data_IF_105391974833
#
_entry.id   IF_105391974833
#
_cell.length_a   1.000
_cell.length_b   1.000
_cell.length_c   1.000
_cell.angle_alpha   90.00
_cell.angle_beta   90.00
_cell.angle_gamma   90.00
#
_symmetry.space_group_name_H-M   'P 1'
#
loop_
_entity.id
_entity.type
_entity.pdbx_description
1 polymer ?
#
# COMPACT_ATOMS: atom_id res chain seq x y z
N UNK A 1 61.31 -17.91 -34.91
CA UNK A 1 60.20 -18.05 -33.69
C UNK A 1 58.66 -17.30 -34.08
N UNK A 2 57.73 -17.53 -34.63
CA UNK A 2 56.73 -16.96 -34.55
C UNK A 2 55.95 -17.01 -33.21
N UNK A 3 55.01 -15.91 -32.89
CA UNK A 3 53.92 -16.23 -31.51
C UNK A 3 52.67 -16.73 -32.26
N UNK A 4 52.06 -17.18 -31.52
CA UNK A 4 50.75 -17.28 -31.39
C UNK A 4 49.48 -15.77 -31.06
N UNK A 5 48.29 -15.77 -32.00
CA UNK A 5 47.49 -14.66 -32.09
C UNK A 5 47.24 -14.44 -30.99
N UNK A 6 46.90 -14.96 -30.21
CA UNK A 6 45.65 -14.55 -28.69
C UNK A 6 46.67 -14.38 -27.55
N UNK A 7 47.75 -15.41 -26.60
CA UNK A 7 48.25 -14.92 -25.53
C UNK A 7 50.03 -15.05 -26.08
N UNK A 8 50.23 -14.62 -27.18
CA UNK A 8 51.75 -14.49 -27.49
C UNK A 8 52.22 -15.60 -27.08
N UNK A 9 52.09 -16.60 -27.19
CA UNK A 9 53.16 -17.92 -27.44
C UNK A 9 54.03 -18.26 -27.99
N UNK A 10 55.30 -18.45 -27.11
CA UNK A 10 56.22 -18.78 -28.75
C UNK A 10 56.11 -19.82 -29.31
N UNK A 11 56.32 -19.89 -31.02
CA UNK A 11 55.78 -20.83 -31.35
C UNK A 11 56.84 -21.90 -32.42
N UNK A 12 56.87 -23.36 -32.19
CA UNK A 12 57.88 -24.17 -32.55
C UNK A 12 58.00 -23.50 -34.03
N UNK A 13 59.91 -23.27 -34.39
CA UNK A 13 60.04 -23.18 -35.85
C UNK A 13 59.64 -24.43 -36.61
N UNK A 14 59.71 -24.15 -37.94
CA UNK A 14 59.62 -24.83 -38.97
C UNK A 14 60.47 -26.64 -38.63
N UNK A 15 60.07 -27.50 -39.01
CA UNK A 15 61.42 -28.54 -38.55
C UNK A 15 60.86 -29.70 -40.11
N UNK A 16 61.93 -30.34 -40.38
CA UNK A 16 61.48 -31.45 -40.97
C UNK A 16 60.93 -32.27 -41.01
N UNK A 17 60.07 -32.56 -39.96
CA UNK A 17 58.98 -33.60 -39.41
C UNK A 17 57.90 -33.21 -39.43
N UNK A 18 56.98 -32.47 -39.94
CA UNK A 18 55.94 -31.59 -39.42
C UNK A 18 55.25 -30.97 -38.12
N UNK A 19 56.26 -31.26 -37.13
CA UNK A 19 56.15 -31.33 -35.66
C UNK A 19 55.78 -30.42 -35.22
N UNK A 20 55.94 -28.95 -35.80
CA UNK A 20 55.75 -27.64 -35.55
C UNK A 20 54.32 -27.78 -35.82
N UNK A 21 53.43 -28.12 -36.87
CA UNK A 21 52.41 -27.66 -37.29
C UNK A 21 51.34 -28.29 -36.25
N UNK A 22 51.50 -29.90 -35.76
CA UNK A 22 50.58 -30.33 -34.63
C UNK A 22 50.97 -29.33 -33.21
N UNK A 23 51.79 -29.35 -32.75
CA UNK A 23 52.85 -28.15 -31.82
C UNK A 23 51.94 -27.21 -31.95
N UNK A 24 51.72 -26.10 -32.95
CA UNK A 24 51.25 -24.89 -33.06
C UNK A 24 49.61 -25.39 -32.99
N UNK A 25 49.04 -26.17 -33.62
CA UNK A 25 47.83 -25.92 -33.58
C UNK A 25 46.99 -26.54 -32.13
N UNK A 26 47.86 -27.07 -31.27
CA UNK A 26 47.49 -27.62 -30.28
C UNK A 26 47.53 -26.18 -29.12
N UNK A 27 48.74 -25.32 -29.87
CA UNK A 27 48.79 -24.30 -28.35
C UNK A 27 47.04 -23.56 -29.13
N UNK A 28 46.48 -23.00 -30.16
CA UNK A 28 46.30 -22.21 -31.19
C UNK A 28 44.45 -22.82 -29.98
N UNK A 29 44.48 -24.17 -30.41
CA UNK A 29 43.51 -24.70 -29.37
C UNK A 29 42.76 -24.89 -28.09
N UNK A 30 44.09 -24.69 -27.48
CA UNK A 30 44.56 -24.35 -25.67
C UNK A 30 44.12 -23.29 -25.80
N UNK A 31 45.10 -22.13 -26.15
CA UNK A 31 44.41 -20.35 -26.18
C UNK A 31 43.07 -20.05 -26.72
N UNK A 32 41.82 -20.92 -27.91
CA UNK A 32 40.76 -20.29 -27.85
C UNK A 32 39.75 -20.83 -26.65
N UNK A 33 40.21 -21.84 -25.66
CA UNK A 33 39.87 -22.08 -24.42
C UNK A 33 40.00 -21.81 -23.18
N UNK A 34 41.87 -20.75 -23.37
CA UNK A 34 42.02 -19.96 -22.08
C UNK A 34 41.76 -19.07 -21.71
N UNK A 35 40.30 -18.63 -21.27
CA UNK A 35 39.27 -17.37 -20.98
C UNK A 35 39.53 -17.39 -19.29
N UNK A 36 39.84 -18.67 -18.70
CA UNK A 36 39.43 -17.81 -17.11
C UNK A 36 40.69 -18.73 -16.68
N UNK A 37 41.06 -18.13 -15.24
CA UNK A 37 42.18 -18.83 -14.29
C UNK A 37 42.12 -17.87 -12.85
N UNK A 38 42.56 -19.30 -12.11
CA UNK A 38 42.67 -18.61 -10.36
C UNK A 38 43.65 -17.82 -10.82
N UNK A 39 43.31 -16.74 -10.28
CA UNK A 39 44.57 -15.93 -9.76
C UNK A 39 44.98 -15.47 -8.07
N UNK A 40 46.05 -15.95 -7.67
CA UNK A 40 46.34 -15.72 -6.17
C UNK A 40 45.89 -13.68 -5.43
N UNK A 41 46.20 -13.26 -6.69
CA UNK A 41 45.82 -11.77 -6.12
C UNK A 41 45.62 -10.51 -7.56
N UNK A 42 44.71 -10.30 -8.10
CA UNK A 42 44.63 -9.04 -8.48
C UNK A 42 44.66 -7.80 -8.23
N UNK A 43 45.68 -6.90 -9.55
CA UNK A 43 45.84 -5.61 -9.18
C UNK A 43 46.93 -5.49 -8.07
N UNK A 44 47.80 -6.30 -7.98
CA UNK A 44 49.13 -6.26 -6.66
C UNK A 44 50.29 -5.43 -7.74
N UNK A 45 51.09 -4.52 -7.43
CA UNK A 45 51.86 -3.73 -7.78
C UNK A 45 53.36 -4.29 -7.85
N UNK A 46 53.33 -5.05 -6.81
CA UNK A 46 55.12 -5.51 -6.57
C UNK A 46 55.33 -7.03 -6.79
N UNK A 47 55.58 -7.61 -7.09
CA UNK A 47 55.83 -8.77 -7.14
C UNK A 47 56.42 -9.38 -5.43
N UNK A 48 55.67 -10.75 -5.43
CA UNK A 48 55.88 -11.31 -3.87
C UNK A 48 57.41 -11.78 -4.07
N UNK A 49 57.82 -11.50 -2.35
CA UNK A 49 59.45 -12.08 -2.01
C UNK A 49 59.32 -13.53 -2.66
N UNK A 50 58.62 -14.60 -2.28
CA UNK A 50 58.45 -15.78 -2.43
C UNK A 50 57.40 -16.56 -3.50
N UNK A 51 57.35 -15.83 -4.60
CA UNK A 51 56.24 -16.81 -5.04
C UNK A 51 56.22 -18.23 -5.42
N UNK A 52 55.10 -19.13 -5.41
CA UNK A 52 55.42 -20.88 -5.38
C UNK A 52 55.40 -20.56 -7.07
N UNK A 53 56.15 -21.93 -7.35
CA UNK A 53 55.85 -22.55 -8.77
C UNK A 53 54.02 -22.69 -9.32
N UNK A 54 53.94 -22.00 -10.57
CA UNK A 54 52.27 -22.05 -10.97
C UNK A 54 51.92 -20.88 -10.24
N UNK A 55 52.18 -19.63 -9.68
CA UNK A 55 51.49 -18.96 -9.01
C UNK A 55 51.05 -18.11 -9.67
N UNK A 56 50.20 -16.84 -10.45
CA UNK A 56 49.40 -16.33 -11.20
C UNK A 56 49.05 -14.98 -10.54
N UNK A 57 49.39 -13.86 -11.01
CA UNK A 57 48.78 -12.97 -10.50
C UNK A 57 48.54 -11.96 -11.49
N UNK A 58 47.18 -11.01 -10.95
CA UNK A 58 47.33 -9.93 -11.86
C UNK A 58 48.42 -8.62 -11.68
N UNK A 59 48.89 -7.97 -12.26
CA UNK A 59 49.93 -6.85 -12.13
C UNK A 59 48.61 -5.35 -12.27
N UNK A 60 48.86 -4.66 -11.07
CA UNK A 60 48.58 -3.42 -10.52
C UNK A 60 48.61 -2.51 -12.35
N UNK A 61 48.00 -1.34 -11.70
CA UNK A 61 48.39 -0.35 -12.98
C UNK A 61 49.89 0.51 -13.18
N UNK A 62 50.82 0.14 -11.55
CA UNK A 62 52.00 0.51 -11.92
C UNK A 62 52.83 -0.87 -11.68
N UNK A 63 53.04 -1.24 -11.96
CA UNK A 63 53.69 -2.77 -11.81
C UNK A 63 55.22 -2.22 -11.44
N UNK A 64 55.93 -3.11 -10.44
CA UNK A 64 57.35 -2.47 -10.16
C UNK A 64 58.35 -3.68 -10.15
N UNK A 65 59.77 -3.56 -9.75
CA UNK A 65 60.81 -4.69 -9.42
C UNK A 65 60.45 -5.30 -11.24
N UNK A 66 60.69 -6.34 -10.54
CA UNK A 66 60.55 -7.75 -11.84
C UNK A 66 58.83 -7.55 -12.73
N UNK A 67 57.89 -6.60 -12.40
CA UNK A 67 56.82 -6.71 -12.59
C UNK A 67 56.53 -5.04 -13.82
N UNK A 68 58.15 -4.62 -13.57
CA UNK A 68 57.59 -2.85 -14.32
C UNK A 68 57.52 -3.07 -15.68
N UNK A 69 56.75 -2.16 -16.43
CA UNK A 69 56.20 -2.06 -17.74
C UNK A 69 54.99 -2.95 -17.93
N UNK A 70 54.74 -4.05 -17.04
CA UNK A 70 53.59 -5.34 -17.17
C UNK A 70 52.50 -5.01 -16.94
N UNK A 71 52.15 -3.69 -16.93
CA UNK A 71 51.09 -3.40 -16.18
C UNK A 71 49.85 -3.68 -16.41
N UNK A 72 48.37 -4.02 -15.51
CA UNK A 72 47.25 -4.91 -16.14
C UNK A 72 47.55 -6.31 -16.74
N UNK A 73 48.79 -6.23 -16.69
CA UNK A 73 49.28 -7.88 -17.35
C UNK A 73 48.85 -9.31 -16.45
N UNK A 74 48.88 -10.49 -17.34
CA UNK A 74 48.91 -11.32 -16.01
C UNK A 74 50.68 -12.21 -16.16
N UNK A 75 50.59 -11.84 -14.18
CA UNK A 75 52.18 -12.66 -14.18
C UNK A 75 52.45 -14.33 -13.61
N UNK A 76 52.42 -14.99 -14.57
CA UNK A 76 52.68 -16.63 -13.38
C UNK A 76 54.45 -16.72 -13.24
N UNK A 77 54.21 -17.30 -11.81
CA UNK A 77 55.89 -17.58 -11.78
C UNK A 77 56.00 -19.07 -12.32
N UNK A 78 56.89 -19.08 -13.55
CA UNK A 78 57.08 -20.71 -13.86
C UNK A 78 58.56 -20.84 -13.86
N UNK A 79 59.34 -21.82 -13.39
CA UNK A 79 60.60 -22.13 -13.72
C UNK A 79 61.47 -21.09 -12.90
N UNK A 80 61.38 -20.92 -11.92
CA UNK A 80 61.81 -20.18 -11.22
C UNK A 80 61.78 -18.68 -12.17
N UNK A 81 61.06 -18.20 -12.85
CA UNK A 81 61.05 -16.76 -13.26
C UNK A 81 59.33 -16.35 -13.93
N UNK A 82 59.56 -14.93 -13.98
CA UNK A 82 58.02 -14.43 -14.20
C UNK A 82 58.19 -14.84 -15.98
N UNK A 83 56.83 -15.50 -16.68
CA UNK A 83 56.40 -15.38 -17.24
C UNK A 83 55.28 -13.96 -17.49
N UNK A 84 55.51 -13.27 -18.46
CA UNK A 84 53.89 -12.01 -18.51
C UNK A 84 53.32 -12.32 -19.83
N UNK A 85 51.64 -12.23 -20.08
CA UNK A 85 51.23 -11.90 -21.28
C UNK A 85 49.86 -11.64 -21.31
N UNK A 86 49.57 -10.47 -21.78
CA UNK A 86 48.86 -9.46 -21.93
C UNK A 86 47.13 -10.13 -21.96
N UNK A 87 46.17 -9.75 -20.92
CA UNK A 87 45.14 -10.03 -21.27
C UNK A 87 43.83 -9.59 -23.12
N UNK A 88 43.13 -10.37 -22.63
CA UNK A 88 42.20 -10.21 -23.83
C UNK A 88 40.89 -9.47 -23.32
N UNK A 89 40.23 -8.77 -24.04
CA UNK A 89 38.93 -8.47 -23.41
C UNK A 89 37.75 -9.57 -23.46
N UNK A 90 37.15 -9.86 -22.26
CA UNK A 90 36.48 -10.24 -21.83
C UNK A 90 36.92 -11.81 -21.11
N UNK A 91 38.41 -11.37 -21.21
CA UNK A 91 39.31 -12.76 -20.14
C UNK A 91 38.85 -12.43 -18.74
N UNK A 92 38.86 -13.81 -17.70
CA UNK A 92 38.06 -14.08 -16.45
C UNK A 92 39.45 -14.13 -15.97
N UNK A 93 39.19 -13.77 -14.37
CA UNK A 93 40.34 -14.25 -13.29
C UNK A 93 39.64 -14.55 -12.00
N UNK A 94 39.71 -15.67 -11.13
CA UNK A 94 39.14 -15.85 -9.74
C UNK A 94 40.15 -14.99 -8.87
N UNK A 95 39.92 -13.95 -8.28
CA UNK A 95 40.59 -13.65 -7.16
C UNK A 95 40.73 -13.81 -6.01
N UNK A 96 41.60 -15.02 -5.33
CA UNK A 96 41.57 -15.33 -4.20
C UNK A 96 41.75 -14.61 -3.15
N UNK A 97 42.44 -13.41 -3.01
CA UNK A 97 42.27 -12.51 -1.82
C UNK A 97 41.46 -11.67 -1.84
N UNK A 98 40.00 -11.27 -2.44
CA UNK A 98 39.26 -10.58 -2.23
C UNK A 98 37.79 -11.76 -3.05
N UNK A 99 37.89 -12.83 -3.03
CA UNK A 99 37.29 -14.72 -3.30
C UNK A 99 36.24 -14.02 -4.04
N UNK A 100 36.29 -13.33 -5.12
CA UNK A 100 35.30 -12.41 -6.16
C UNK A 100 36.14 -12.65 -7.55
N UNK A 101 35.17 -13.06 -8.84
CA UNK A 101 35.59 -13.26 -9.93
C UNK A 101 35.79 -11.46 -11.00
N UNK A 102 36.66 -11.49 -11.37
CA UNK A 102 37.29 -10.19 -12.10
C UNK A 102 37.19 -10.70 -13.71
N UNK A 103 36.89 -9.53 -14.18
CA UNK A 103 36.87 -9.59 -16.16
C UNK A 103 38.21 -8.35 -16.61
N UNK A 104 38.23 -8.60 -17.54
CA UNK A 104 39.37 -7.61 -18.48
C UNK A 104 38.07 -7.24 -19.08
N UNK A 105 37.93 -5.49 -19.20
CA UNK A 105 36.67 -4.72 -20.17
C UNK A 105 38.06 -4.30 -21.53
N UNK A 106 38.80 -4.88 -21.63
CA UNK A 106 39.64 -4.80 -23.10
C UNK A 106 40.46 -2.76 -22.63
N UNK A 107 40.46 -2.72 -21.49
CA UNK A 107 41.73 -1.49 -20.45
C UNK A 107 41.98 -1.84 -19.65
N UNK A 108 41.08 -2.21 -18.57
CA UNK A 108 41.67 -2.76 -17.37
C UNK A 108 40.77 -3.88 -16.83
N UNK A 109 41.11 -4.52 -15.16
CA UNK A 109 40.49 -5.59 -14.72
C UNK A 109 39.34 -4.92 -13.69
N UNK A 110 38.44 -5.57 -13.87
CA UNK A 110 36.86 -5.04 -13.19
C UNK A 110 36.19 -5.91 -12.56
N UNK A 111 35.45 -5.71 -11.21
CA UNK A 111 35.00 -6.88 -10.70
C UNK A 111 33.51 -7.20 -11.47
N UNK A 112 33.18 -8.26 -11.79
CA UNK A 112 32.24 -9.08 -11.96
C UNK A 112 31.35 -9.00 -10.81
N UNK A 113 30.16 -8.37 -10.92
CA UNK A 113 29.02 -8.14 -9.84
C UNK A 113 27.68 -8.41 -10.36
N UNK A 114 27.63 -10.12 -10.27
CA UNK A 114 25.96 -10.57 -10.53
C UNK A 114 25.24 -9.32 -9.79
N UNK A 115 23.76 -9.12 -10.70
CA UNK A 115 23.29 -7.89 -10.05
C UNK A 115 21.88 -8.47 -8.92
N UNK A 116 22.45 -8.99 -7.70
CA UNK A 116 21.23 -9.82 -6.97
C UNK A 116 22.08 -11.01 -6.96
N UNK A 117 23.23 -11.20 -5.56
CA UNK A 117 24.16 -11.76 -5.49
C UNK A 117 23.74 -13.44 -5.16
N UNK A 118 22.95 -14.48 -6.15
CA UNK A 118 22.50 -15.80 -6.54
C UNK A 118 21.55 -15.77 -5.30
N UNK A 119 21.36 -14.99 -4.36
CA UNK A 119 20.40 -15.43 -3.01
C UNK A 119 18.75 -14.34 -3.68
N UNK A 120 18.02 -15.18 -3.55
CA UNK A 120 16.27 -14.40 -3.79
C UNK A 120 15.98 -14.11 -2.21
N UNK A 121 15.54 -12.96 -2.31
CA UNK A 121 15.01 -12.35 -1.12
C UNK A 121 13.61 -13.14 -0.75
N UNK A 122 13.18 -13.82 0.57
CA UNK A 122 11.94 -14.09 1.07
C UNK A 122 11.00 -13.15 0.66
N UNK A 123 9.43 -13.34 1.05
CA UNK A 123 8.64 -12.08 0.82
C UNK A 123 8.56 -11.50 2.28
N UNK A 124 8.93 -12.23 3.19
CA UNK A 124 8.89 -11.25 4.95
C UNK A 124 10.06 -10.32 4.24
N UNK A 125 11.20 -10.55 3.82
CA UNK A 125 12.37 -9.51 3.54
C UNK A 125 11.58 -8.46 2.01
N UNK A 126 11.10 -8.83 1.52
CA UNK A 126 10.50 -7.79 0.37
C UNK A 126 9.44 -7.44 0.75
N UNK A 127 8.34 -7.72 1.98
CA UNK A 127 7.59 -6.70 3.33
C UNK A 127 8.60 -5.50 3.81
N UNK A 128 9.48 -6.02 4.27
CA UNK A 128 10.23 -5.37 5.17
C UNK A 128 11.11 -4.33 4.91
N UNK A 129 11.51 -5.03 3.50
CA UNK A 129 12.23 -3.59 2.44
C UNK A 129 13.73 -3.32 2.90
N UNK A 130 14.17 -4.12 3.72
CA UNK A 130 15.61 -3.39 4.40
C UNK A 130 17.11 -4.25 3.99
N UNK A 131 16.47 -5.36 2.92
CA UNK A 131 18.06 -5.93 2.90
C UNK A 131 18.13 -5.03 1.06
N UNK A 132 19.18 -4.99 0.87
CA UNK A 132 19.60 -4.23 -0.68
C UNK A 132 20.32 -4.97 -1.20
N UNK A 133 20.96 -6.26 -0.76
CA UNK A 133 21.88 -7.20 -1.49
C UNK A 133 21.09 -8.61 -2.29
N UNK A 134 19.74 -8.61 -1.99
CA UNK A 134 18.92 -9.66 -2.25
C UNK A 134 17.72 -9.03 -3.85
N UNK A 135 17.55 -10.24 -4.63
CA UNK A 135 16.99 -9.95 -5.80
C UNK A 135 15.29 -10.68 -5.42
N UNK A 136 14.37 -10.32 -5.94
CA UNK A 136 13.09 -10.43 -5.64
C UNK A 136 12.74 -11.49 -6.91
N UNK A 137 11.98 -12.35 -6.94
CA UNK A 137 11.71 -13.15 -8.03
C UNK A 137 9.95 -12.62 -8.64
N UNK A 138 9.48 -13.00 -9.50
CA UNK A 138 8.78 -12.57 -9.83
C UNK A 138 6.96 -12.91 -9.03
N UNK A 139 7.42 -14.10 -8.49
CA UNK A 139 6.38 -14.83 -7.77
C UNK A 139 6.37 -14.29 -5.84
N UNK A 140 7.42 -13.66 -5.31
CA UNK A 140 7.70 -13.16 -4.09
C UNK A 140 6.87 -11.87 -4.17
N UNK A 141 7.11 -11.37 -5.61
CA UNK A 141 6.59 -9.87 -6.06
C UNK A 141 4.93 -9.71 -6.06
N UNK A 142 4.85 -10.77 -6.52
CA UNK A 142 3.18 -11.08 -6.94
C UNK A 142 2.42 -11.48 -5.50
N UNK A 143 3.04 -11.91 -4.09
CA UNK A 143 2.67 -12.32 -3.29
C UNK A 143 2.13 -11.09 -2.17
N UNK A 144 2.61 -9.63 -2.58
CA UNK A 144 2.08 -8.40 -1.80
C UNK A 144 0.99 -8.24 -2.33
N UNK A 145 0.33 -8.58 -3.51
CA UNK A 145 -1.16 -8.40 -4.08
C UNK A 145 -2.08 -9.31 -4.13
N UNK A 146 -1.76 -10.60 -4.40
CA UNK A 146 -2.79 -11.95 -4.16
C UNK A 146 -3.24 -11.67 -2.82
N UNK A 147 -4.32 -12.76 -3.26
CA UNK A 147 -5.59 -12.67 -2.60
C UNK A 147 -4.58 -13.50 -1.51
N UNK A 148 -5.01 -13.23 -0.13
CA UNK A 148 -3.93 -13.97 1.19
C UNK A 148 -5.40 -14.81 1.48
N UNK A 149 -5.27 -15.63 2.82
CA UNK A 149 -5.75 -16.55 3.52
C UNK A 149 -6.99 -15.75 4.27
N UNK A 150 -7.83 -16.23 4.18
CA UNK A 150 -9.05 -16.08 4.97
C UNK A 150 -8.93 -16.10 6.31
N UNK A 151 -9.28 -14.93 7.21
CA UNK A 151 -8.73 -14.41 8.40
C UNK A 151 -9.76 -14.97 9.18
N UNK A 152 -10.33 -15.65 10.38
CA UNK A 152 -11.69 -15.84 11.38
C UNK A 152 -11.38 -14.39 12.48
N UNK A 153 -12.31 -13.86 12.16
CA UNK A 153 -12.67 -12.58 12.90
C UNK A 153 -12.38 -12.84 14.65
N UNK A 154 -11.39 -12.31 15.16
CA UNK A 154 -10.86 -12.57 16.71
C UNK A 154 -10.77 -10.81 17.05
N UNK A 155 -10.56 -10.63 18.57
CA UNK A 155 -10.17 -9.46 19.10
C UNK A 155 -9.44 -8.51 18.43
N UNK A 156 -8.09 -9.11 18.38
CA UNK A 156 -6.93 -8.45 17.36
C UNK A 156 -6.91 -9.59 15.87
N UNK A 157 -7.19 -9.31 15.02
CA UNK A 157 -6.75 -10.36 13.49
C UNK A 157 -5.75 -9.81 12.98
N UNK A 158 -4.64 -10.60 12.59
CA UNK A 158 -3.33 -10.70 12.10
C UNK A 158 -3.56 -11.29 10.73
N UNK A 159 -2.71 -10.44 9.33
CA UNK A 159 -3.21 -10.17 8.10
C UNK A 159 -1.68 -10.81 7.98
N UNK A 160 -1.67 -11.77 7.18
CA UNK A 160 -0.67 -12.79 6.96
C UNK A 160 0.22 -12.34 4.98
N UNK A 161 0.94 -12.70 4.21
CA UNK A 161 1.08 -12.44 2.92
C UNK A 161 -0.62 -12.22 2.36
N UNK A 162 -0.63 -11.47 1.61
CA UNK A 162 -1.50 -11.16 0.20
C UNK A 162 -1.52 -9.43 0.58
N UNK A 163 -2.88 -9.12 -0.59
CA UNK A 163 -3.46 -7.39 -0.21
C UNK A 163 -4.50 -7.73 -0.21
N UNK A 164 -5.36 -8.47 -0.42
CA UNK A 164 -6.83 -9.42 -0.07
C UNK A 164 -6.83 -10.04 0.78
N UNK A 165 -7.98 -9.59 1.79
CA UNK A 165 -8.64 -10.82 2.87
C UNK A 165 -9.90 -10.88 2.98
N UNK A 166 -10.26 -12.05 2.96
CA UNK A 166 -12.03 -12.51 3.99
C UNK A 166 -11.81 -12.16 5.00
N UNK A 167 -12.71 -11.77 5.61
CA UNK A 167 -12.97 -11.45 7.58
C UNK A 167 -14.34 -12.94 7.43
N UNK A 168 -13.68 -13.35 7.81
CA UNK A 168 -14.92 -14.45 8.47
C UNK A 168 -15.63 -14.66 9.60
N UNK A 169 -16.27 -15.48 9.81
CA UNK A 169 -17.09 -15.28 11.61
C UNK A 169 -17.52 -14.08 12.05
N UNK A 170 -17.93 -14.34 13.31
CA UNK A 170 -19.10 -12.56 14.00
C UNK A 170 -18.67 -12.02 14.98
N UNK A 171 -16.96 -12.40 15.40
CA UNK A 171 -16.10 -11.78 16.51
C UNK A 171 -16.26 -10.81 16.48
N UNK A 172 -16.66 -9.90 17.07
CA UNK A 172 -15.71 -8.41 17.69
C UNK A 172 -14.77 -8.11 17.42
N UNK A 173 -14.08 -7.48 16.21
CA UNK A 173 -12.41 -6.91 15.68
C UNK A 173 -12.13 -5.75 16.54
N UNK A 174 -11.59 -5.35 17.50
CA UNK A 174 -11.17 -4.24 18.20
C UNK A 174 -10.11 -4.08 17.76
N UNK A 175 -8.88 -4.62 16.75
CA UNK A 175 -7.73 -4.74 16.18
C UNK A 175 -7.13 -5.30 15.09
N UNK A 176 -6.24 -4.74 13.97
CA UNK A 176 -6.04 -5.10 12.95
C UNK A 176 -4.34 -5.16 12.94
N UNK A 177 -3.75 -6.39 12.67
CA UNK A 177 -2.30 -6.28 12.63
C UNK A 177 -1.85 -6.83 11.15
N UNK A 178 -0.95 -6.65 10.76
CA UNK A 178 0.03 -6.94 9.63
C UNK A 178 0.58 -8.13 10.71
N UNK A 179 0.93 -9.54 10.18
CA UNK A 179 1.58 -10.64 10.59
C UNK A 179 3.47 -10.03 9.98
N UNK A 180 3.51 -9.40 8.96
CA UNK A 180 4.72 -8.29 8.80
C UNK A 180 4.52 -6.91 8.77
N UNK A 181 4.80 -6.71 9.67
CA UNK A 181 4.46 -5.04 9.72
C UNK A 181 5.26 -4.32 9.08
N UNK A 182 4.96 -3.23 8.32
CA UNK A 182 5.14 -1.94 7.84
C UNK A 182 4.54 -1.32 7.74
N UNK A 183 4.90 0.19 7.85
CA UNK A 183 4.58 1.56 7.66
C UNK A 183 3.72 1.46 6.19
N UNK A 184 2.61 2.16 5.93
CA UNK A 184 2.29 2.41 4.29
C UNK A 184 1.55 1.01 3.57
N UNK A 185 1.73 -0.16 4.56
CA UNK A 185 0.89 -1.54 3.86
C UNK A 185 -0.05 -1.72 3.92
N UNK A 186 -0.93 -1.70 2.73
CA UNK A 186 -2.54 -1.60 2.80
C UNK A 186 -2.85 -3.15 2.71
N UNK A 187 -3.85 -3.26 2.95
CA UNK A 187 -5.02 -4.00 2.92
C UNK A 187 -6.29 -4.16 2.43
N UNK A 188 -6.99 -4.73 1.52
CA UNK A 188 -8.74 -4.88 1.09
C UNK A 188 -9.04 -5.64 1.92
N UNK A 189 -10.09 -5.66 2.98
CA UNK A 189 -10.80 -6.17 3.34
C UNK A 189 -12.38 -6.75 2.97
N UNK A 190 -12.94 -8.37 2.84
CA UNK A 190 -14.12 -7.68 2.55
C UNK A 190 -14.62 -8.84 3.84
N UNK A 191 -15.84 -8.45 3.94
CA UNK A 191 -16.27 -9.13 5.35
C UNK A 191 -17.27 -10.07 5.12
N UNK A 192 -17.08 -11.52 5.26
CA UNK A 192 -18.38 -12.69 4.77
C UNK A 192 -19.52 -12.71 5.58
N UNK A 193 -19.73 -12.19 6.61
CA UNK A 193 -20.55 -11.68 7.70
C UNK A 193 -20.63 -10.38 8.59
N UNK A 194 -21.86 -10.71 9.86
CA UNK A 194 -21.89 -9.80 10.28
C UNK A 194 -20.96 -9.31 11.49
N UNK A 195 -20.12 -8.57 11.77
CA UNK A 195 -19.44 -8.70 13.01
C UNK A 195 -19.08 -6.70 13.23
N UNK A 196 -18.59 -6.97 14.66
CA UNK A 196 -18.49 -4.89 14.53
C UNK A 196 -17.12 -4.64 14.77
N UNK A 197 -16.61 -3.67 14.36
CA UNK A 197 -15.38 -3.27 13.89
C UNK A 197 -15.39 -2.16 15.08
N UNK A 198 -14.64 -2.40 16.14
CA UNK A 198 -14.67 -1.05 17.20
C UNK A 198 -13.47 -0.31 16.77
N UNK A 199 -14.00 1.21 17.14
CA UNK A 199 -13.35 2.35 16.94
C UNK A 199 -12.43 2.29 18.43
N UNK A 200 -10.90 2.40 18.09
CA UNK A 200 -10.19 3.29 18.54
C UNK A 200 -9.43 4.23 18.13
N UNK A 201 -9.63 5.88 18.64
CA UNK A 201 -8.72 7.03 18.23
C UNK A 201 -7.07 7.02 18.01
N UNK A 202 -6.75 5.84 18.90
CA UNK A 202 -5.00 5.59 18.60
C UNK A 202 -5.17 4.16 17.83
N UNK A 203 -5.11 2.98 17.73
CA UNK A 203 -4.97 1.92 17.35
C UNK A 203 -5.99 1.06 15.66
N UNK A 204 -7.12 1.49 15.99
CA UNK A 204 -8.24 1.25 15.00
C UNK A 204 -9.10 2.40 14.76
N UNK A 205 -8.87 3.19 13.84
CA UNK A 205 -9.25 4.50 13.24
C UNK A 205 -10.42 4.15 12.29
N UNK A 206 -11.82 4.37 12.76
CA UNK A 206 -12.95 4.01 11.41
C UNK A 206 -13.50 5.52 11.09
N UNK A 207 -14.50 6.04 9.86
CA UNK A 207 -14.41 6.58 9.69
C UNK A 207 -15.67 7.16 10.42
N UNK A 208 -15.62 8.75 10.29
CA UNK A 208 -16.85 9.00 11.14
C UNK A 208 -16.92 8.97 12.84
N UNK A 209 -15.38 8.16 13.24
CA UNK A 209 -14.89 8.04 14.85
C UNK A 209 -15.58 7.29 15.51
N UNK A 210 -16.52 6.28 14.98
CA UNK A 210 -17.35 5.12 15.46
C UNK A 210 -17.66 4.02 15.12
N UNK A 211 -17.90 3.27 15.95
CA UNK A 211 -18.22 1.21 15.60
C UNK A 211 -19.05 1.24 14.75
N UNK A 212 -18.43 0.50 13.60
CA UNK A 212 -18.97 -0.10 11.98
C UNK A 212 -19.61 -1.39 12.56
N UNK A 213 -20.68 -1.86 12.47
CA UNK A 213 -21.40 -3.38 11.99
C UNK A 213 -21.99 -3.23 10.86
N UNK A 214 -20.35 -4.62 10.34
CA UNK A 214 -20.57 -4.99 9.15
C UNK A 214 -21.41 -5.86 8.36
N UNK A 215 -21.93 -6.20 7.37
CA UNK A 215 -23.00 -6.88 6.31
C UNK A 215 -21.66 -7.84 5.59
N UNK A 216 -22.29 -8.90 5.26
CA UNK A 216 -21.74 -9.73 4.57
C UNK A 216 -21.80 -8.79 2.93
N UNK A 217 -20.53 -9.27 2.49
CA UNK A 217 -20.17 -8.14 1.15
C UNK A 217 -19.43 -7.09 1.20
N UNK A 218 -19.51 -6.30 2.70
CA UNK A 218 -18.69 -4.94 2.78
C UNK A 218 -17.70 -5.26 2.71
N UNK A 219 -16.99 -3.74 2.08
CA UNK A 219 -15.60 -3.21 1.50
C UNK A 219 -14.84 -2.41 2.81
N UNK A 220 -13.69 -3.08 2.70
CA UNK A 220 -12.66 -1.76 3.69
C UNK A 220 -11.15 -1.75 3.30
N UNK A 221 -10.66 -0.27 3.20
CA UNK A 221 -9.08 -0.68 2.66
C UNK A 221 -8.56 -0.10 4.16
N UNK A 222 -8.01 -0.75 4.23
CA UNK A 222 -6.83 -0.51 5.49
C UNK A 222 -5.35 -0.43 5.30
N UNK A 223 -5.08 0.33 6.55
CA UNK A 223 -3.23 0.99 6.24
C UNK A 223 -2.80 0.88 7.50
N UNK A 224 -1.91 0.61 7.71
CA UNK A 224 -0.82 0.76 8.44
C UNK A 224 -0.37 2.17 8.65
N UNK A 225 -0.49 3.04 9.40
CA UNK A 225 0.09 4.22 9.52
C UNK A 225 1.19 4.05 9.87
N UNK A 226 1.17 3.80 11.17
CA UNK A 226 2.67 4.07 12.42
C UNK A 226 2.42 2.98 13.16
N UNK A 227 3.75 1.63 13.18
CA UNK A 227 3.23 0.89 14.04
C UNK A 227 2.02 0.19 13.77
N UNK A 228 1.28 0.12 15.54
CA UNK A 228 -0.10 -0.53 15.67
C UNK A 228 -1.21 0.79 15.45
N UNK A 229 -1.21 1.75 14.75
CA UNK A 229 -2.03 2.64 14.12
C UNK A 229 -2.41 2.08 12.77
N UNK A 230 -3.65 2.00 12.50
CA UNK A 230 -4.32 1.14 11.62
C UNK A 230 -5.33 2.17 11.20
N UNK A 231 -5.40 2.53 9.94
CA UNK A 231 -6.26 3.47 9.35
C UNK A 231 -7.54 3.08 8.67
N UNK A 232 -8.81 2.88 8.49
CA UNK A 232 -9.55 2.42 7.86
C UNK A 232 -9.55 3.81 6.28
N UNK A 233 -9.01 3.76 5.67
CA UNK A 233 -9.18 5.11 4.36
C UNK A 233 -10.74 5.19 4.17
N UNK A 234 -11.25 3.70 3.07
CA UNK A 234 -12.60 3.29 2.83
C UNK A 234 -13.44 2.58 3.58
N UNK A 235 -14.28 2.88 3.24
CA UNK A 235 -15.08 1.58 4.24
C UNK A 235 -16.50 1.61 3.01
N UNK A 236 -16.88 0.53 2.25
CA UNK A 236 -18.12 0.39 0.96
C UNK A 236 -18.90 -0.95 1.67
N UNK A 237 -19.95 -0.27 2.25
CA UNK A 237 -21.10 -0.97 2.17
C UNK A 237 -21.86 -1.97 1.16
N UNK A 238 -22.08 -2.91 0.92
CA UNK A 238 -22.19 -3.89 -0.25
C UNK A 238 -23.70 -3.67 -0.47
N UNK A 239 -24.58 -2.83 -0.08
CA UNK A 239 -26.03 -2.32 0.02
C UNK A 239 -25.65 -0.89 -1.41
N UNK A 240 -24.56 0.12 -0.79
CA UNK A 240 -23.91 1.41 -0.88
C UNK A 240 -24.57 2.75 -0.55
N UNK A 241 -25.31 2.14 0.74
CA UNK A 241 -25.72 3.22 1.41
C UNK A 241 -24.28 3.63 2.12
N UNK A 242 -24.37 5.16 2.47
CA UNK A 242 -23.69 6.16 2.81
C UNK A 242 -22.74 5.88 4.35
N UNK A 243 -21.75 5.70 4.70
CA UNK A 243 -21.36 4.95 6.23
C UNK A 243 -21.57 6.15 7.21
N UNK A 244 -21.62 7.34 6.76
CA UNK A 244 -21.60 8.52 7.56
C UNK A 244 -22.69 9.26 7.05
N UNK A 245 -23.77 9.81 8.06
CA UNK A 245 -25.18 10.73 7.14
C UNK A 245 -24.92 12.01 6.67
N UNK A 246 -25.44 12.00 6.03
CA UNK A 246 -25.04 13.83 5.49
C UNK A 246 -26.19 14.38 5.74
N UNK A 247 -26.07 15.61 6.64
CA UNK A 247 -27.49 16.54 6.81
C UNK A 247 -28.25 17.23 5.80
N UNK A 248 -29.62 16.98 6.35
CA UNK A 248 -30.52 17.18 5.21
C UNK A 248 -31.99 17.99 5.63
N UNK A 249 -31.94 19.20 5.55
CA UNK A 249 -32.99 20.22 6.02
C UNK A 249 -34.10 20.43 5.65
N UNK A 250 -35.23 20.27 6.08
CA UNK A 250 -36.44 20.41 5.55
C UNK A 250 -37.03 21.81 5.82
N UNK A 251 -37.04 23.19 5.22
CA UNK A 251 -37.35 24.17 4.76
C UNK A 251 -39.13 24.57 4.71
N UNK A 252 -39.60 24.83 5.75
CA UNK A 252 -41.12 25.53 5.32
C UNK A 252 -41.82 26.93 5.98
N UNK A 253 -42.05 27.49 4.89
CA UNK A 253 -43.16 28.47 6.00
C UNK A 253 -44.06 28.54 5.81
N UNK A 254 -45.17 28.80 6.49
CA UNK A 254 -46.50 29.20 6.25
C UNK A 254 -47.00 30.95 6.15
N UNK A 255 -47.35 31.66 5.72
CA UNK A 255 -47.67 33.00 6.00
C UNK A 255 -49.27 33.27 6.78
N UNK A 256 -48.95 34.16 7.33
CA UNK A 256 -50.38 35.04 8.14
C UNK A 256 -51.01 33.73 8.94
N UNK A 257 -52.51 34.02 9.60
CA UNK A 257 -52.60 33.34 10.59
C UNK A 257 -53.42 32.50 10.12
N UNK A 258 -53.22 31.10 10.46
CA UNK A 258 -53.80 29.86 9.84
C UNK A 258 -55.53 29.66 10.22
N UNK A 259 -56.31 28.87 9.59
CA UNK A 259 -57.63 28.43 10.07
C UNK A 259 -57.78 27.10 10.96
N UNK A 260 -58.69 26.96 11.64
CA UNK A 260 -59.09 25.62 12.16
C UNK A 260 -59.04 24.37 10.91
N UNK A 261 -57.84 23.61 11.97
CA UNK A 261 -57.39 22.07 11.14
C UNK A 261 -56.71 22.43 9.68
N UNK A 262 -56.14 24.10 9.34
CA UNK A 262 -55.67 24.16 7.91
C UNK A 262 -54.38 23.61 7.84
N UNK A 263 -54.61 23.05 6.62
CA UNK A 263 -52.93 22.71 6.37
C UNK A 263 -52.22 23.77 6.04
N UNK A 264 -51.24 23.89 6.70
CA UNK A 264 -49.93 25.27 7.11
C UNK A 264 -48.86 25.35 5.83
N UNK A 265 -48.78 23.73 5.69
CA UNK A 265 -47.64 23.54 4.80
C UNK A 265 -47.61 22.13 4.40
N UNK A 266 -46.97 22.03 2.98
CA UNK A 266 -46.82 20.68 2.46
C UNK A 266 -45.56 20.49 1.54
N UNK A 267 -45.08 18.92 1.67
CA UNK A 267 -44.17 19.52 0.80
C UNK A 267 -43.95 17.75 0.67
N UNK A 268 -43.40 17.44 -1.01
CA UNK A 268 -43.10 16.17 -1.16
C UNK A 268 -40.98 16.05 -1.10
N UNK A 269 -40.79 14.55 0.03
CA UNK A 269 -39.81 14.48 0.21
C UNK A 269 -38.84 13.66 -1.00
N UNK A 270 -38.02 14.25 -1.71
CA UNK A 270 -37.31 13.35 -2.79
C UNK A 270 -36.95 12.40 -2.76
N UNK A 271 -35.97 12.28 -1.71
CA UNK A 271 -35.09 10.66 -1.38
C UNK A 271 -35.35 10.64 -0.12
N UNK A 272 -34.96 9.74 0.56
CA UNK A 272 -35.28 8.79 1.78
C UNK A 272 -34.62 9.60 2.90
N UNK A 273 -35.16 10.57 4.45
CA UNK A 273 -34.98 11.15 5.16
C UNK A 273 -35.10 10.19 6.45
N UNK A 274 -33.81 10.68 7.29
CA UNK A 274 -34.22 10.41 8.57
C UNK A 274 -34.23 11.27 9.53
N UNK A 275 -35.39 11.30 10.24
CA UNK A 275 -35.81 12.47 11.44
C UNK A 275 -35.70 11.93 12.65
N UNK A 276 -34.44 12.37 13.52
CA UNK A 276 -34.18 12.07 14.92
C UNK A 276 -35.52 12.21 15.85
N UNK A 277 -35.24 11.41 16.84
CA UNK A 277 -36.27 11.40 18.03
C UNK A 277 -36.37 12.94 18.30
N UNK A 278 -37.44 13.35 18.83
CA UNK A 278 -37.80 14.50 19.39
C UNK A 278 -37.47 15.89 18.52
N UNK A 279 -36.87 15.45 17.30
CA UNK A 279 -36.57 16.70 16.07
C UNK A 279 -35.52 17.58 16.56
N UNK A 280 -34.48 16.71 17.33
CA UNK A 280 -33.27 17.38 17.69
C UNK A 280 -32.45 18.71 16.96
N UNK A 281 -32.10 19.44 16.90
CA UNK A 281 -31.95 20.44 16.18
C UNK A 281 -32.85 21.03 14.65
N UNK A 282 -33.66 21.03 15.16
CA UNK A 282 -35.30 21.64 14.20
C UNK A 282 -35.45 22.56 14.80
N UNK A 283 -35.73 23.63 14.54
CA UNK A 283 -36.35 25.01 14.60
C UNK A 283 -37.90 25.71 13.78
N UNK A 284 -38.57 26.06 15.08
CA UNK A 284 -39.55 26.93 14.52
C UNK A 284 -40.44 28.10 14.89
N UNK A 285 -40.04 28.98 14.52
CA UNK A 285 -40.75 30.54 14.49
C UNK A 285 -40.86 31.08 14.01
N UNK A 286 -42.20 32.02 14.88
CA UNK A 286 -43.33 33.29 14.19
C UNK A 286 -43.13 34.52 14.62
N UNK A 287 -43.57 35.58 13.87
CA UNK A 287 -43.78 37.34 13.71
C UNK A 287 -44.36 37.44 15.27
N UNK A 288 -45.42 36.74 14.93
CA UNK A 288 -46.07 37.11 16.34
C UNK A 288 -46.77 35.96 16.74
N UNK A 289 -46.39 36.41 18.78
CA UNK A 289 -46.64 35.60 19.76
C UNK A 289 -47.93 34.57 19.41
N UNK A 290 -47.99 33.37 20.01
CA UNK A 290 -49.44 32.54 20.48
C UNK A 290 -49.89 33.21 21.19
N UNK A 291 -51.08 33.39 21.32
CA UNK A 291 -51.97 33.70 22.35
C UNK A 291 -52.74 32.96 23.52
N UNK A 292 -52.79 31.77 23.01
CA UNK A 292 -53.04 30.53 24.33
C UNK A 292 -51.70 29.36 23.17
N UNK A 293 -51.56 28.29 24.29
CA UNK A 293 -50.70 27.22 24.00
C UNK A 293 -51.33 26.45 22.56
N UNK A 294 -50.48 26.66 21.84
CA UNK A 294 -50.98 26.14 20.22
C UNK A 294 -49.93 24.91 19.58
N UNK A 295 -50.57 23.83 19.60
CA UNK A 295 -49.91 22.33 18.95
C UNK A 295 -50.63 22.14 17.43
N UNK A 296 -49.21 22.38 16.60
CA UNK A 296 -49.12 22.18 15.05
C UNK A 296 -48.90 20.80 15.43
N UNK A 297 -49.42 19.75 14.64
CA UNK A 297 -49.38 18.17 14.07
C UNK A 297 -48.30 18.28 12.91
N UNK A 298 -47.11 17.60 12.43
CA UNK A 298 -46.73 16.61 11.40
C UNK A 298 -47.11 15.70 10.86
N UNK A 299 -47.38 15.87 10.03
CA UNK A 299 -47.82 14.11 9.79
C UNK A 299 -47.29 13.90 8.02
N UNK A 300 -46.68 12.53 8.15
CA UNK A 300 -46.08 11.52 6.35
C UNK A 300 -47.43 11.17 6.15
N UNK A 301 -47.64 11.43 4.73
CA UNK A 301 -48.47 10.59 4.44
C UNK A 301 -49.60 10.67 5.29
N UNK A 302 -49.91 11.89 6.07
CA UNK A 302 -51.39 11.73 6.36
C UNK A 302 -51.76 11.45 8.12
N UNK A 303 -50.58 10.27 8.27
CA UNK A 303 -50.22 9.83 9.50
C UNK A 303 -49.82 11.02 10.99
N UNK A 304 -50.03 10.68 11.48
CA UNK A 304 -49.27 11.74 12.64
C UNK A 304 -47.71 11.14 13.03
N UNK A 305 -46.84 11.85 12.81
CA UNK A 305 -45.94 11.79 13.74
C UNK A 305 -44.95 12.22 14.31
N UNK A 306 -45.54 13.38 15.08
CA UNK A 306 -44.88 14.68 15.92
C UNK A 306 -45.40 15.40 15.81
N UNK A 307 -45.22 16.25 16.43
CA UNK A 307 -45.61 18.09 16.70
C UNK A 307 -44.58 19.04 17.22
N UNK A 308 -45.28 20.54 16.86
CA UNK A 308 -44.29 21.31 17.29
C UNK A 308 -45.42 22.11 17.96
N UNK A 309 -44.70 22.85 18.94
CA UNK A 309 -45.64 23.49 19.97
C UNK A 309 -45.12 24.53 20.48
N UNK A 310 -45.86 25.76 19.92
CA UNK A 310 -45.86 27.10 20.64
C UNK A 310 -46.51 27.11 21.92
N UNK A 311 -45.50 27.61 23.12
CA UNK A 311 -46.32 28.57 24.29
C UNK A 311 -46.91 29.47 24.39
N UNK A 312 -48.03 29.34 25.42
CA UNK A 312 -48.82 30.84 25.51
C UNK A 312 -47.17 31.76 25.66
N UNK A 313 -47.44 33.14 24.88
CA UNK A 313 -46.79 34.14 24.10
C UNK A 313 -45.70 33.36 23.90
N UNK A 314 -44.98 32.77 23.04
CA UNK A 314 -44.07 32.30 22.83
C UNK A 314 -44.02 32.26 21.13
N UNK A 315 -43.16 33.29 20.36
CA UNK A 315 -42.50 33.05 19.24
C UNK A 315 -41.93 31.83 18.60
N UNK A 316 -41.65 31.25 19.54
CA UNK A 316 -40.80 29.55 19.28
C UNK A 316 -41.21 28.68 19.62
N UNK A 317 -40.74 27.81 19.03
CA UNK A 317 -41.39 26.41 19.51
C UNK A 317 -40.90 25.48 20.09
N UNK A 318 -40.96 24.13 20.75
CA UNK A 318 -40.32 22.68 21.10
C UNK A 318 -40.83 21.86 19.82
N UNK A 319 -40.48 20.50 19.94
CA UNK A 319 -40.85 18.97 18.60
C UNK A 319 -40.49 18.67 19.84
N UNK A 320 -41.71 17.80 19.55
CA UNK A 320 -42.24 16.24 19.73
C UNK A 320 -41.99 15.10 19.06
N UNK A 321 -41.24 14.37 19.11
CA UNK A 321 -41.07 12.51 17.91
C UNK A 321 -41.01 11.67 19.28
N UNK A 322 -41.36 11.00 19.00
CA UNK A 322 -41.66 9.57 20.14
C UNK A 322 -39.97 8.66 19.44
N UNK A 323 -39.98 8.35 18.42
CA UNK A 323 -38.77 7.69 18.00
C UNK A 323 -38.23 8.34 16.46
N UNK A 324 -36.99 7.88 16.20
CA UNK A 324 -36.48 8.17 14.86
C UNK A 324 -37.72 7.68 13.79
N UNK A 325 -37.68 8.74 12.56
CA UNK A 325 -38.71 8.20 11.44
C UNK A 325 -37.83 8.38 10.28
N UNK A 326 -38.12 7.45 9.43
CA UNK A 326 -37.53 7.28 8.09
C UNK A 326 -38.63 7.50 7.00
N UNK A 327 -38.23 8.65 6.27
CA UNK A 327 -39.39 9.15 4.80
C UNK A 327 -38.42 8.06 3.59
N UNK A 328 -39.21 7.82 2.67
CA UNK A 328 -39.13 7.13 1.20
C UNK A 328 -38.81 8.79 0.36
N UNK A 329 -38.37 8.18 -0.56
CA UNK A 329 -38.30 9.43 -1.93
C UNK A 329 -40.31 9.33 -2.43
N UNK A 330 -40.89 10.31 -2.43
CA UNK A 330 -41.94 10.57 -2.66
C UNK A 330 -43.12 10.99 -1.31
N UNK A 331 -42.89 10.32 -0.32
CA UNK A 331 -43.76 10.55 0.79
C UNK A 331 -43.92 11.73 1.19
N UNK A 332 -44.76 12.38 1.28
CA UNK A 332 -45.39 13.84 1.45
C UNK A 332 -45.54 14.52 3.19
N UNK A 333 -44.59 15.43 3.78
CA UNK A 333 -44.90 15.88 5.34
C UNK A 333 -45.76 17.25 4.94
N UNK A 334 -46.53 17.57 5.74
CA UNK A 334 -47.73 18.08 6.02
C UNK A 334 -47.56 18.96 7.34
N UNK A 335 -47.82 19.71 7.46
CA UNK A 335 -47.88 20.30 9.11
C UNK A 335 -49.60 21.16 9.17
N UNK A 336 -50.13 20.40 9.93
CA UNK A 336 -51.77 20.72 9.88
C UNK A 336 -51.69 22.08 11.07
N UNK A 337 -52.60 22.89 10.99
CA UNK A 337 -53.26 23.67 12.91
C UNK A 337 -54.03 22.73 13.77
N UNK A 338 -53.55 23.13 14.73
CA UNK A 338 -55.00 22.21 15.55
C UNK A 338 -56.39 22.78 15.36
N UNK A 339 -57.56 21.85 15.71
CA UNK A 339 -58.84 22.25 16.17
C UNK A 339 -59.64 23.25 15.74
N UNK A 340 -58.67 24.27 17.34
CA UNK A 340 -59.42 25.80 17.28
C UNK A 340 -57.68 26.34 17.30
N UNK A 341 -57.89 26.99 16.09
CA UNK A 341 -56.37 28.06 15.73
C UNK A 341 -56.34 29.20 16.62
N UNK A 342 -55.36 29.36 17.26
CA UNK A 342 -55.14 30.64 18.02
C UNK A 342 -55.04 31.65 17.13
N UNK A 343 -55.51 32.74 17.32
CA UNK A 343 -55.85 33.86 17.03
C UNK A 343 -55.25 35.09 16.15
N UNK A 344 -53.59 34.84 16.72
CA UNK A 344 -52.60 35.63 16.38
C UNK A 344 -51.59 34.81 15.67
N UNK A 345 -51.59 33.86 15.72
CA UNK A 345 -49.70 33.29 15.72
C UNK A 345 -49.64 33.07 14.65
N UNK A 346 -48.49 33.69 13.84
CA UNK A 346 -48.56 34.21 12.45
C UNK A 346 -47.39 34.48 11.73
N UNK A 347 -47.31 33.92 10.51
CA UNK A 347 -45.97 33.94 9.56
C UNK A 347 -44.71 33.17 10.13
N UNK A 348 -45.61 31.76 10.12
CA UNK A 348 -44.20 30.21 11.02
C UNK A 348 -43.28 30.19 9.85
N UNK A 349 -41.89 30.24 10.24
CA UNK A 349 -41.11 29.53 9.72
C UNK A 349 -40.44 28.07 10.55
N UNK A 350 -40.64 26.93 9.78
CA UNK A 350 -39.91 25.75 10.43
C UNK A 350 -39.11 25.24 9.57
N UNK A 351 -38.24 24.69 10.27
CA UNK A 351 -37.27 24.26 9.93
C UNK A 351 -36.44 22.65 10.35
N UNK A 352 -37.28 21.41 9.65
CA UNK A 352 -36.85 20.25 10.74
C UNK A 352 -35.55 19.54 9.69
N UNK A 353 -34.39 19.37 11.04
CA UNK A 353 -33.83 18.38 10.78
C UNK A 353 -33.42 17.20 10.50
N UNK A 354 -32.65 16.44 9.52
CA UNK A 354 -32.78 15.05 9.11
C UNK A 354 -31.75 14.79 8.62
N UNK A 355 -31.22 13.30 8.82
CA UNK A 355 -30.07 13.12 7.68
C UNK A 355 -30.61 11.83 6.96
N UNK A 356 -29.58 11.99 5.75
CA UNK A 356 -29.83 10.97 4.71
C UNK A 356 -28.33 9.96 4.61
#
# INVERSE_FOLDING_TARGET
MTTSNRLSITELDATQNNRSVTVNEAIAKLEAGAMFFPAVQVSLNTPPGSPAEGDLYVVGTAGSGAWSGHNNGVAVYYNSSWFFFSPIEGMFAWDQTSNSLKYYDGSAWSTFTLGGGGLTATTIETLTGTDTAKAVTPDALAALWEKGANVASSGAISLGEGGLFHITGTTTVTDIDWATAKDGRVAILIFDGVLTLTHNATTLKLPGGANITTAAGDRAIFVQDNSDNVICIAYIRADGTQLISTPYDVMMFCPGVTANSAVMTRIVVPRAVTFPSGLSGSYASATVAATAATTLTIKQNGASIGTINFALGATTATFTFASPVTTSAGDVITVTNQATADATLANISITLVGSR
#
